data_IF_706931297946
#
_entry.id   IF_706931297946
#
_cell.length_a   1.000
_cell.length_b   1.000
_cell.length_c   1.000
_cell.angle_alpha   90.00
_cell.angle_beta   90.00
_cell.angle_gamma   90.00
#
_symmetry.space_group_name_H-M   'P 1'
#
loop_
_entity.id
_entity.type
_entity.pdbx_description
1 polymer ?
#
# COMPACT_ATOMS: atom_id res chain seq x y z
N UNK A 1 -45.97 47.57 22.49
CA UNK A 1 -45.11 47.29 21.63
C UNK A 1 -43.57 47.19 22.64
N UNK A 2 -43.35 45.84 22.84
CA UNK A 2 -42.77 45.21 23.94
C UNK A 2 -41.52 44.05 22.90
N UNK A 3 -40.14 44.39 22.82
CA UNK A 3 -39.83 43.40 22.25
C UNK A 3 -38.86 42.37 23.22
N UNK A 4 -39.41 41.30 22.78
CA UNK A 4 -38.96 39.64 23.63
C UNK A 4 -37.88 39.09 23.56
N UNK A 5 -36.91 40.09 24.46
CA UNK A 5 -35.77 39.79 24.24
C UNK A 5 -35.18 38.12 24.60
N UNK A 6 -34.98 37.12 24.45
CA UNK A 6 -33.88 35.82 24.69
C UNK A 6 -34.40 34.79 23.26
N UNK A 7 -33.71 33.81 23.12
CA UNK A 7 -32.68 33.64 23.83
C UNK A 7 -31.20 33.77 23.08
N UNK A 8 -30.56 34.33 23.50
CA UNK A 8 -28.89 34.24 22.87
C UNK A 8 -28.23 33.18 23.88
N UNK A 9 -28.40 32.45 24.73
CA UNK A 9 -27.72 32.20 26.16
C UNK A 9 -27.38 30.21 25.81
N UNK A 10 -27.94 29.84 24.91
CA UNK A 10 -28.13 28.48 23.90
C UNK A 10 -27.22 28.48 22.93
N UNK A 11 -26.40 29.49 22.84
CA UNK A 11 -25.41 29.26 21.75
C UNK A 11 -24.00 29.04 21.99
N UNK A 12 -23.63 29.43 23.46
CA UNK A 12 -22.44 28.98 23.87
C UNK A 12 -22.25 27.89 24.20
N UNK A 13 -22.65 26.76 24.56
CA UNK A 13 -22.49 25.49 24.96
C UNK A 13 -22.18 24.43 23.72
N UNK A 14 -21.84 24.85 22.25
CA UNK A 14 -21.51 23.80 21.53
C UNK A 14 -20.20 24.00 20.81
N UNK A 15 -19.18 24.94 21.35
CA UNK A 15 -17.88 25.62 21.49
C UNK A 15 -16.67 24.70 22.17
N UNK A 16 -17.13 23.62 22.93
CA UNK A 16 -15.95 22.82 23.56
C UNK A 16 -16.23 21.76 23.08
N UNK A 17 -16.28 21.05 21.82
CA UNK A 17 -16.18 20.27 21.33
C UNK A 17 -14.76 20.09 20.42
N UNK A 18 -13.86 21.09 20.92
CA UNK A 18 -12.53 21.11 20.17
C UNK A 18 -11.73 19.85 20.62
N UNK A 19 -11.68 19.13 19.55
CA UNK A 19 -10.31 18.52 18.68
C UNK A 19 -9.48 17.60 19.33
N UNK A 20 -10.52 16.57 19.98
CA UNK A 20 -9.81 15.58 20.63
C UNK A 20 -8.95 14.68 19.29
N UNK A 21 -7.73 15.20 18.29
CA UNK A 21 -7.04 14.52 17.96
C UNK A 21 -6.44 13.25 19.13
N UNK A 22 -6.63 11.90 19.25
CA UNK A 22 -5.08 11.14 19.66
C UNK A 22 -4.15 11.87 18.83
N UNK A 23 -3.30 12.02 19.53
CA UNK A 23 -2.12 12.29 19.47
C UNK A 23 -1.45 10.97 18.51
N UNK A 24 -0.69 11.66 17.23
CA UNK A 24 -0.24 10.57 16.96
C UNK A 24 0.40 10.14 17.25
N UNK A 25 0.27 8.55 17.78
CA UNK A 25 0.97 7.59 18.71
C UNK A 25 2.11 7.29 18.16
N UNK A 26 3.19 6.89 18.52
CA UNK A 26 4.26 6.55 18.49
C UNK A 26 4.68 5.65 17.36
N UNK A 27 5.19 6.03 16.27
CA UNK A 27 4.78 5.07 14.93
C UNK A 27 6.01 3.86 15.57
N UNK A 28 5.41 2.77 15.42
CA UNK A 28 6.21 1.54 16.40
C UNK A 28 7.50 1.79 15.73
N UNK A 29 8.67 1.32 16.23
CA UNK A 29 9.89 1.36 15.64
C UNK A 29 10.12 -0.06 14.58
N UNK A 30 10.30 0.24 13.62
CA UNK A 30 10.78 -0.71 12.19
C UNK A 30 11.24 -2.45 13.10
N UNK A 31 10.55 -3.32 12.37
CA UNK A 31 10.33 -4.46 12.72
C UNK A 31 12.03 -5.12 12.83
N UNK A 32 12.33 -5.01 13.29
CA UNK A 32 13.99 -6.09 13.29
C UNK A 32 13.66 -7.47 12.96
N UNK A 33 14.05 -7.54 12.02
CA UNK A 33 13.66 -9.13 11.07
C UNK A 33 15.18 -9.87 11.77
N UNK A 34 14.12 -10.74 12.61
CA UNK A 34 15.22 -12.00 12.94
C UNK A 34 16.30 -12.34 11.87
N UNK A 35 17.32 -12.61 12.25
CA UNK A 35 19.11 -12.95 11.32
C UNK A 35 18.67 -14.13 10.98
N UNK A 36 17.53 -15.21 11.13
CA UNK A 36 17.94 -16.26 11.25
C UNK A 36 17.85 -17.09 10.19
N UNK A 37 17.48 -16.25 9.06
CA UNK A 37 18.04 -17.13 7.77
C UNK A 37 16.68 -17.76 6.63
N UNK A 38 16.29 -18.63 7.85
CA UNK A 38 15.19 -19.71 7.79
C UNK A 38 14.08 -19.01 7.06
N UNK A 39 13.41 -17.50 7.40
CA UNK A 39 12.33 -17.23 6.70
C UNK A 39 12.56 -16.75 5.34
N UNK A 40 13.80 -16.17 5.10
CA UNK A 40 14.00 -15.62 3.86
C UNK A 40 14.84 -17.01 2.85
N UNK A 41 14.59 -18.37 3.39
CA UNK A 41 15.07 -19.84 2.75
C UNK A 41 13.96 -20.29 2.75
N UNK A 42 12.99 -20.48 3.38
CA UNK A 42 11.92 -21.15 3.47
C UNK A 42 10.79 -20.41 1.97
N UNK A 43 10.75 -19.25 1.89
CA UNK A 43 10.40 -18.28 1.23
C UNK A 43 10.81 -18.25 0.01
N UNK A 44 12.32 -18.40 -0.40
CA UNK A 44 12.70 -18.92 -1.60
C UNK A 44 12.33 -19.81 -2.25
N UNK A 45 12.19 -20.77 -1.65
CA UNK A 45 11.63 -22.16 -1.65
C UNK A 45 10.62 -22.45 -1.72
N UNK A 46 9.88 -21.64 -1.31
CA UNK A 46 7.95 -21.77 -1.42
C UNK A 46 7.71 -20.97 -2.88
N UNK A 47 8.45 -19.53 -3.54
CA UNK A 47 8.44 -19.17 -4.63
C UNK A 47 9.19 -20.10 -5.70
N UNK A 48 9.89 -20.58 -5.64
CA UNK A 48 10.94 -21.50 -6.52
C UNK A 48 9.82 -23.01 -7.27
N UNK A 49 9.10 -23.31 -5.94
CA UNK A 49 8.07 -24.62 -5.71
C UNK A 49 6.91 -23.84 -6.72
N UNK A 50 6.27 -23.05 -6.64
CA UNK A 50 5.58 -21.91 -7.48
C UNK A 50 6.04 -21.98 -8.87
N UNK A 51 7.05 -21.59 -9.51
CA UNK A 51 7.62 -21.69 -10.71
C UNK A 51 7.60 -22.94 -11.30
N UNK A 52 7.97 -23.90 -10.06
CA UNK A 52 7.77 -25.41 -10.95
C UNK A 52 6.62 -26.39 -10.90
N UNK A 53 5.10 -25.96 -10.28
CA UNK A 53 3.88 -26.26 -9.85
C UNK A 53 3.46 -25.96 -11.47
N UNK A 54 3.32 -27.04 -12.18
CA UNK A 54 2.86 -26.97 -13.55
C UNK A 54 1.67 -26.57 -13.74
N UNK A 55 1.02 -27.20 -12.72
CA UNK A 55 -0.77 -27.66 -12.31
C UNK A 55 -1.24 -26.45 -12.03
N UNK A 56 -0.92 -25.77 -11.12
CA UNK A 56 -1.48 -24.50 -10.69
C UNK A 56 -0.97 -22.96 -11.64
N UNK A 57 0.29 -22.77 -11.59
CA UNK A 57 1.13 -22.03 -12.63
C UNK A 57 1.62 -21.64 -13.50
N UNK A 58 1.68 -21.50 -14.76
CA UNK A 58 2.54 -21.45 -15.99
C UNK A 58 3.38 -20.59 -16.30
N UNK A 59 4.30 -21.01 -15.62
CA UNK A 59 5.30 -20.21 -15.33
C UNK A 59 6.24 -19.82 -16.44
N UNK A 60 5.80 -20.69 -17.72
CA UNK A 60 6.05 -20.21 -19.29
C UNK A 60 5.52 -19.10 -19.43
N UNK A 61 4.79 -18.45 -19.17
CA UNK A 61 3.76 -17.36 -19.79
C UNK A 61 3.61 -16.23 -18.40
N UNK A 62 3.82 -16.75 -17.29
CA UNK A 62 3.56 -15.99 -16.27
C UNK A 62 4.75 -15.48 -15.44
N UNK A 63 5.44 -14.17 -15.55
CA UNK A 63 6.61 -13.97 -14.88
C UNK A 63 5.69 -13.07 -13.07
N UNK A 64 6.97 -13.21 -12.20
CA UNK A 64 6.59 -12.53 -11.33
C UNK A 64 7.78 -12.14 -10.90
N UNK A 65 7.65 -11.28 -9.50
CA UNK A 65 9.06 -10.45 -8.76
C UNK A 65 8.08 -9.99 -7.25
N UNK A 66 9.00 -10.81 -6.60
CA UNK A 66 8.97 -10.42 -5.19
C UNK A 66 10.58 -9.94 -4.97
N UNK A 67 9.77 -8.72 -3.95
CA UNK A 67 11.11 -7.85 -3.69
C UNK A 67 10.58 -7.89 -2.08
N UNK A 68 11.45 -8.07 -0.81
CA UNK A 68 11.44 -7.88 0.88
C UNK A 68 11.95 -7.13 1.09
N UNK A 69 11.68 -6.43 1.72
CA UNK A 69 12.74 -5.13 2.14
C UNK A 69 12.03 -4.36 3.79
N UNK A 70 13.18 -4.13 4.42
CA UNK A 70 12.90 -3.32 5.86
C UNK A 70 13.00 -1.69 5.05
N UNK A 71 13.12 -1.12 6.23
CA UNK A 71 12.96 0.91 5.95
C UNK A 71 14.75 1.01 6.09
N UNK A 72 15.59 -0.11 6.24
CA UNK A 72 16.73 0.12 6.11
C UNK A 72 17.78 -0.46 4.70
N UNK A 73 17.11 -1.36 4.86
CA UNK A 73 17.40 -2.68 3.61
C UNK A 73 16.67 -3.47 2.54
N UNK A 74 17.06 -4.13 1.27
CA UNK A 74 16.25 -4.93 1.03
C UNK A 74 17.01 -6.43 1.41
N UNK A 75 16.15 -7.11 1.81
CA UNK A 75 16.38 -8.29 2.75
C UNK A 75 16.26 -9.64 1.75
N UNK A 76 16.06 -9.70 0.25
CA UNK A 76 15.74 -10.56 -0.65
C UNK A 76 14.86 -9.82 -1.87
N UNK A 77 15.55 -10.47 -2.77
CA UNK A 77 14.59 -10.51 -4.12
C UNK A 77 14.70 -11.54 -4.58
N UNK A 78 13.85 -11.98 -5.54
CA UNK A 78 13.10 -13.01 -6.33
C UNK A 78 12.27 -12.76 -7.45
N UNK A 79 13.07 -13.28 -8.43
CA UNK A 79 12.82 -12.96 -9.80
C UNK A 79 12.53 -14.15 -10.84
N UNK A 80 10.91 -14.17 -11.31
CA UNK A 80 10.88 -15.94 -12.24
C UNK A 80 10.45 -15.12 -13.27
N UNK A 81 11.50 -15.03 -14.26
CA UNK A 81 11.09 -14.83 -15.65
C UNK A 81 10.42 -15.85 -16.71
N UNK A 82 9.28 -15.20 -17.49
CA UNK A 82 8.91 -16.15 -18.43
C UNK A 82 9.32 -16.42 -19.42
N UNK A 83 8.96 -18.25 -19.48
CA UNK A 83 10.52 -18.60 -20.37
C UNK A 83 9.98 -18.45 -22.20
N UNK A 84 8.38 -18.05 -22.35
CA UNK A 84 7.81 -17.58 -23.81
C UNK A 84 8.11 -16.37 -24.29
N UNK A 85 8.18 -15.18 -23.07
CA UNK A 85 8.29 -14.03 -23.23
C UNK A 85 9.71 -13.46 -24.64
N UNK A 86 10.94 -14.33 -23.86
CA UNK A 86 12.25 -13.99 -25.00
C UNK A 86 11.61 -14.27 -26.56
N UNK A 87 10.46 -14.87 -27.25
CA UNK A 87 10.46 -15.18 -28.44
C UNK A 87 9.73 -13.95 -29.62
N UNK A 88 9.61 -12.79 -28.50
CA UNK A 88 8.19 -11.94 -29.66
C UNK A 88 8.11 -10.55 -29.69
N UNK A 89 9.61 -9.99 -28.80
CA UNK A 89 10.12 -8.87 -28.55
C UNK A 89 11.11 -8.46 -28.71
N UNK A 90 12.11 -7.69 -29.57
CA UNK A 90 13.48 -7.38 -29.24
C UNK A 90 13.42 -6.57 -28.41
N UNK A 91 13.23 -6.84 -26.89
CA UNK A 91 13.81 -6.13 -25.94
C UNK A 91 14.01 -6.85 -24.91
N UNK A 92 15.29 -7.31 -25.09
CA UNK A 92 16.32 -7.81 -23.87
C UNK A 92 16.23 -6.79 -22.46
N UNK A 93 15.58 -6.41 -21.74
CA UNK A 93 15.57 -5.38 -20.60
C UNK A 93 15.39 -6.90 -19.70
N UNK A 94 16.11 -6.87 -19.38
CA UNK A 94 16.58 -7.92 -18.15
C UNK A 94 16.09 -7.44 -16.82
N UNK A 95 15.95 -6.60 -16.77
CA UNK A 95 15.54 -6.20 -15.41
C UNK A 95 14.14 -5.14 -15.04
N UNK A 96 13.41 -4.24 -16.28
CA UNK A 96 12.42 -3.66 -16.02
C UNK A 96 11.00 -4.20 -16.64
N UNK A 97 10.46 -5.09 -16.11
CA UNK A 97 9.19 -5.54 -16.37
C UNK A 97 8.06 -4.72 -15.82
N UNK A 98 6.98 -4.10 -16.87
CA UNK A 98 6.37 -3.18 -16.45
C UNK A 98 5.35 -4.05 -16.02
N UNK A 99 4.44 -3.69 -14.74
CA UNK A 99 3.29 -4.45 -14.28
C UNK A 99 1.86 -3.87 -14.05
N UNK A 100 1.07 -4.22 -14.85
CA UNK A 100 -0.41 -3.46 -14.26
C UNK A 100 -0.64 -4.01 -12.64
N UNK A 101 -0.56 -2.57 -12.45
CA UNK A 101 -1.09 -2.61 -10.86
C UNK A 101 -2.23 -2.69 -10.43
N UNK A 102 -3.34 -2.90 -10.84
CA UNK A 102 -5.09 -2.37 -11.25
C UNK A 102 -4.93 -1.96 -9.75
N UNK A 103 -6.27 -2.52 -8.74
CA UNK A 103 -6.32 -2.00 -7.69
C UNK A 103 -5.84 -1.26 -6.75
N UNK A 104 -4.13 -1.76 -6.80
CA UNK A 104 -3.29 -1.23 -6.31
C UNK A 104 -3.28 0.10 -6.44
N UNK A 105 -3.77 1.11 -7.66
CA UNK A 105 -3.40 2.29 -7.69
C UNK A 105 -4.14 3.15 -7.39
N UNK A 106 -5.38 3.01 -6.37
CA UNK A 106 -6.12 3.09 -5.45
C UNK A 106 -5.56 3.97 -3.90
N UNK A 107 -3.95 3.67 -4.18
CA UNK A 107 -3.51 3.87 -2.82
C UNK A 107 -3.12 5.43 -3.44
N UNK A 108 -2.29 5.26 -4.62
CA UNK A 108 -1.91 6.58 -5.28
C UNK A 108 -2.93 7.77 -5.42
N UNK A 109 -4.11 7.55 -5.63
CA UNK A 109 -5.44 8.10 -5.34
C UNK A 109 -5.49 8.71 -4.05
N UNK A 110 -6.18 7.47 -2.94
CA UNK A 110 -6.25 7.89 -1.79
C UNK A 110 -4.59 8.94 -1.68
N UNK A 111 -3.43 9.13 -1.69
CA UNK A 111 -2.52 9.84 -1.49
C UNK A 111 -2.69 10.93 -1.83
N UNK A 112 -3.31 11.04 -3.49
CA UNK A 112 -3.46 12.08 -3.80
C UNK A 112 -4.59 13.62 -3.44
N UNK A 113 -5.44 12.36 -3.05
CA UNK A 113 -6.92 13.08 -1.57
C UNK A 113 -6.54 14.17 -0.58
N UNK A 114 -5.38 13.26 -0.07
CA UNK A 114 -4.93 13.42 0.94
C UNK A 114 -4.28 14.75 0.91
N UNK A 115 -2.99 14.73 0.23
CA UNK A 115 -1.89 15.80 -0.17
C UNK A 115 -3.16 17.09 -1.10
N UNK A 116 -3.75 16.74 -0.92
CA UNK A 116 -5.19 18.18 -2.01
C UNK A 116 -5.86 18.60 -0.51
N UNK A 117 -5.61 17.90 0.71
CA UNK A 117 -5.94 18.71 1.93
C UNK A 117 -7.93 18.62 1.96
N UNK A 118 -7.60 17.51 1.16
CA UNK A 118 -9.86 17.77 0.46
C UNK A 118 -10.40 17.26 2.17
N UNK A 119 -11.33 17.68 2.80
CA UNK A 119 -12.57 17.50 4.10
C UNK A 119 -12.59 16.16 3.73
N UNK A 120 -12.04 14.79 4.79
CA UNK A 120 -13.15 13.74 4.29
C UNK A 120 -14.28 13.67 4.88
N UNK A 121 -14.87 14.58 5.65
CA UNK A 121 -16.09 14.47 6.10
C UNK A 121 -17.22 15.65 5.32
N UNK A 122 -16.92 15.86 4.66
CA UNK A 122 -17.17 17.20 3.35
C UNK A 122 -18.25 15.90 2.56
N UNK A 123 -19.40 16.28 2.31
CA UNK A 123 -20.48 15.21 1.58
C UNK A 123 -19.88 15.19 -0.14
N UNK A 124 -19.65 14.35 -0.60
CA UNK A 124 -19.56 13.87 -2.30
C UNK A 124 -20.43 14.48 -2.82
N UNK A 125 -21.71 15.10 -2.50
CA UNK A 125 -22.88 15.63 -3.65
C UNK A 125 -22.76 17.39 -3.50
N UNK A 126 -21.39 18.17 -3.23
CA UNK A 126 -21.10 19.39 -2.96
C UNK A 126 -20.27 19.91 -4.60
#
# INVERSE_FOLDING_TARGET
MKPSTLPLLGLLWLSLASTYCPSTRSVPPPPIVSSDGNLLESLAESLKGLGQSSKSWNDSTKPFFVKVASKYENLSSFHHPAKSLNKTSAHNVTNNFIYRMASLTKIFTVTLLLQNKIDLDDPASK
#
